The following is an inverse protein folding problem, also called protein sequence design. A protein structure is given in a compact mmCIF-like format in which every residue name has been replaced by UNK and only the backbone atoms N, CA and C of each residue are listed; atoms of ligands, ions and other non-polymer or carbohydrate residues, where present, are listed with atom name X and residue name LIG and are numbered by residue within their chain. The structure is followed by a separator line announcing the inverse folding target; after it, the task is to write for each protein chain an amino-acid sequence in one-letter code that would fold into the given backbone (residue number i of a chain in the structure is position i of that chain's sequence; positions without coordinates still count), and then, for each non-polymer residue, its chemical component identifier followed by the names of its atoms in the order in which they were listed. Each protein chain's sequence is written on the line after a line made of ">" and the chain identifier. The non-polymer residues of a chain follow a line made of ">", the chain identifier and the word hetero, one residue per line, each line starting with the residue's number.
data_IF_678521425789
#
_entry.id   IF_678521425789
#
_cell.length_a   1.000
_cell.length_b   1.000
_cell.length_c   1.000
_cell.angle_alpha   90.00
_cell.angle_beta   90.00
_cell.angle_gamma   90.00
#
_symmetry.space_group_name_H-M   'P 1'
#
loop_
_entity.id
_entity.type
_entity.pdbx_description
1 polymer ?
#
# COMPACT_ATOMS: atom_id res chain seq x y z
N UNK A 1 19.39 -5.15 -0.21
CA UNK A 1 19.93 -6.49 -1.06
C UNK A 1 20.31 -6.82 0.14
N UNK A 2 21.67 -6.32 0.78
CA UNK A 2 22.27 -6.80 1.96
C UNK A 2 21.56 -7.28 3.06
N UNK A 3 20.52 -6.91 3.64
CA UNK A 3 19.27 -8.39 4.21
C UNK A 3 19.38 -9.23 4.05
N UNK A 4 18.49 -9.38 2.51
CA UNK A 4 18.73 -10.69 1.93
C UNK A 4 20.19 -11.26 1.54
N UNK A 5 21.01 -10.80 1.82
CA UNK A 5 22.58 -11.50 1.26
C UNK A 5 23.00 -11.95 2.72
N UNK A 6 22.61 -11.93 3.70
CA UNK A 6 22.39 -12.43 4.86
C UNK A 6 21.52 -13.63 5.50
N UNK A 7 20.55 -13.79 4.30
CA UNK A 7 19.48 -15.32 4.26
C UNK A 7 20.09 -15.78 3.71
N UNK A 8 20.96 -16.68 3.07
CA UNK A 8 21.57 -17.55 1.76
C UNK A 8 20.43 -18.74 1.64
N UNK A 9 19.71 -18.90 2.41
CA UNK A 9 18.67 -20.27 2.32
C UNK A 9 16.88 -19.50 1.44
N UNK A 10 17.11 -18.54 1.85
CA UNK A 10 15.88 -17.79 1.27
C UNK A 10 16.41 -16.40 0.40
N UNK A 11 17.31 -16.46 -0.35
CA UNK A 11 17.37 -14.90 -1.18
C UNK A 11 16.37 -14.25 -1.79
N UNK A 12 16.02 -12.94 -1.79
CA UNK A 12 15.00 -12.53 -2.80
C UNK A 12 15.45 -12.56 -4.05
N UNK A 13 14.50 -13.66 -4.84
CA UNK A 13 14.70 -14.06 -6.70
C UNK A 13 14.79 -13.03 -7.50
N UNK A 14 14.52 -11.94 -7.03
CA UNK A 14 13.96 -11.05 -8.12
C UNK A 14 13.52 -9.50 -7.22
N UNK A 15 13.84 -8.13 -8.02
CA UNK A 15 12.62 -7.40 -8.19
C UNK A 15 12.72 -6.47 -9.11
N UNK A 16 11.83 -6.07 -9.19
CA UNK A 16 11.01 -5.35 -10.12
C UNK A 16 10.99 -3.67 -9.64
N UNK A 17 10.79 -2.14 -11.41
CA UNK A 17 9.96 -1.40 -10.65
C UNK A 17 8.57 -1.53 -11.07
N UNK A 18 7.55 -1.00 -10.46
CA UNK A 18 6.38 -1.45 -11.45
C UNK A 18 5.33 -0.12 -10.57
N UNK A 19 4.06 -0.09 -11.27
CA UNK A 19 3.32 0.71 -10.13
C UNK A 19 1.66 -0.87 -10.06
N UNK A 20 1.56 -0.62 -8.49
CA UNK A 20 1.02 -1.43 -7.96
C UNK A 20 -0.36 -1.97 -8.61
N UNK A 21 -0.94 -0.57 -9.48
CA UNK A 21 -2.23 -0.88 -10.46
C UNK A 21 -2.35 -1.50 -11.80
N UNK A 22 -0.88 -1.45 -12.26
CA UNK A 22 -0.27 -2.18 -13.01
C UNK A 22 0.60 -3.29 -12.71
N UNK A 23 0.10 -4.63 -12.61
CA UNK A 23 1.86 -5.60 -13.01
C UNK A 23 1.43 -6.45 -13.70
N UNK A 24 3.04 -6.55 -14.22
CA UNK A 24 2.96 -7.35 -15.62
C UNK A 24 3.09 -8.80 -15.36
N UNK A 25 3.10 -9.40 -14.12
CA UNK A 25 2.82 -10.59 -13.79
C UNK A 25 1.59 -11.31 -14.40
N UNK A 26 1.49 -12.81 -14.39
CA UNK A 26 0.10 -13.64 -14.99
C UNK A 26 -0.51 -13.49 -13.87
N UNK A 27 -1.81 -13.79 -14.14
CA UNK A 27 -2.89 -14.80 -13.64
C UNK A 27 -2.32 -15.55 -12.45
N UNK A 28 -3.26 -15.72 -11.26
CA UNK A 28 -2.27 -17.69 -10.34
C UNK A 28 -0.76 -17.66 -10.65
N UNK A 29 -0.35 -16.40 -10.54
CA UNK A 29 1.12 -16.55 -10.18
C UNK A 29 1.99 -17.38 -8.92
N UNK A 30 1.66 -16.71 -7.82
CA UNK A 30 1.65 -16.29 -6.91
C UNK A 30 1.01 -17.14 -5.49
N UNK A 31 1.21 -17.83 -4.96
CA UNK A 31 0.44 -18.39 -3.74
C UNK A 31 0.59 -17.35 -2.37
N UNK A 32 1.26 -16.39 -2.33
CA UNK A 32 1.40 -16.05 -0.77
C UNK A 32 1.36 -14.22 -1.86
N UNK A 33 0.78 -12.92 -1.45
CA UNK A 33 0.80 -11.61 -1.73
C UNK A 33 1.27 -10.81 -0.99
N UNK A 34 2.49 -10.05 -0.32
CA UNK A 34 2.27 -9.14 0.62
C UNK A 34 2.26 -7.74 0.01
N UNK A 35 0.99 -7.18 0.58
CA UNK A 35 0.54 -5.79 -0.64
C UNK A 35 0.74 -4.55 0.45
N UNK A 36 2.04 -4.20 0.75
CA UNK A 36 2.44 -3.56 1.96
C UNK A 36 3.01 -1.68 1.11
N UNK A 37 2.75 -0.89 1.62
CA UNK A 37 2.28 0.66 0.87
C UNK A 37 1.30 0.94 -0.12
N UNK A 38 0.88 0.37 -0.72
CA UNK A 38 -0.13 0.73 -1.99
C UNK A 38 -1.50 1.37 -1.34
N UNK A 39 -1.76 0.97 -0.26
CA UNK A 39 -3.21 1.17 0.47
C UNK A 39 -3.58 2.28 1.14
N UNK A 40 -2.11 2.53 1.68
CA UNK A 40 -2.13 3.88 2.56
C UNK A 40 -1.22 5.13 2.10
N UNK A 41 -0.58 4.77 0.65
CA UNK A 41 0.09 5.77 -0.17
C UNK A 41 -0.96 6.43 -1.53
N UNK A 42 -1.81 5.21 -1.90
CA UNK A 42 -2.69 6.26 -2.72
C UNK A 42 -3.92 6.65 -2.57
N UNK A 43 -3.85 7.84 -2.59
CA UNK A 43 -4.97 8.95 -2.31
C UNK A 43 -6.26 8.27 -2.73
N UNK A 44 -6.21 8.12 -4.26
CA UNK A 44 -8.00 8.06 -4.45
C UNK A 44 -8.34 6.61 -4.48
N UNK A 45 -9.72 6.64 -4.00
CA UNK A 45 -10.11 5.44 -4.06
C UNK A 45 -10.29 4.53 -4.74
N UNK A 46 -10.18 4.56 -5.95
CA UNK A 46 -10.45 3.88 -7.34
C UNK A 46 -9.12 2.75 -7.55
N UNK A 47 -7.70 3.54 -7.29
CA UNK A 47 -6.77 3.56 -6.86
C UNK A 47 -6.06 2.21 -6.27
N UNK A 48 -6.86 2.63 -4.92
CA UNK A 48 -6.45 1.39 -3.89
C UNK A 48 -7.39 0.09 -4.51
N UNK A 49 -8.48 0.25 -4.90
CA UNK A 49 -9.39 -0.82 -5.48
C UNK A 49 -8.90 -1.50 -6.77
N UNK A 50 -7.97 -0.79 -7.40
CA UNK A 50 -7.22 -1.53 -8.79
C UNK A 50 -6.26 -2.26 -8.23
N UNK A 51 -5.35 -1.33 -7.34
CA UNK A 51 -4.24 -2.21 -6.48
C UNK A 51 -4.79 -3.34 -5.65
N UNK A 52 -5.80 -3.28 -5.05
CA UNK A 52 -5.89 -5.03 -4.60
C UNK A 52 -6.91 -5.57 -5.49
N UNK A 53 -7.46 -5.50 -6.60
CA UNK A 53 -8.22 -6.09 -7.61
C UNK A 53 -6.64 -7.02 -8.22
N UNK A 54 -5.42 -6.18 -8.82
CA UNK A 54 -3.97 -6.79 -9.40
C UNK A 54 -3.71 -7.97 -8.56
N UNK A 55 -3.31 -7.48 -7.42
CA UNK A 55 -2.74 -7.95 -6.19
C UNK A 55 -3.89 -9.84 -5.92
N UNK A 56 -5.00 -9.57 -5.95
CA UNK A 56 -5.86 -10.53 -6.20
C UNK A 56 -5.75 -11.35 -7.67
N UNK A 57 -5.23 -10.21 -8.38
CA UNK A 57 -5.21 -11.37 -10.12
C UNK A 57 -4.17 -12.28 -10.27
N UNK A 58 -2.86 -11.78 -9.52
CA UNK A 58 -1.98 -12.87 -9.41
C UNK A 58 -1.85 -13.57 -8.65
N UNK A 59 -2.84 -13.07 -7.33
CA UNK A 59 -3.01 -14.43 -6.37
C UNK A 59 -3.73 -15.64 -7.07
N UNK A 60 -3.08 -17.01 -6.80
CA UNK A 60 -3.86 -18.26 -7.16
C UNK A 60 -5.31 -18.46 -6.42
N UNK A 61 -6.16 -19.04 -6.64
CA UNK A 61 -7.44 -18.98 -5.93
C UNK A 61 -7.33 -19.51 -4.03
N UNK A 62 -6.43 -20.38 -3.72
CA UNK A 62 -6.38 -20.38 -2.56
C UNK A 62 -5.02 -20.39 -1.77
N UNK A 63 -4.77 -18.76 -2.18
CA UNK A 63 -3.67 -17.95 -1.99
C UNK A 63 -4.02 -16.90 -0.65
N UNK A 64 -2.68 -16.66 -0.31
CA UNK A 64 -3.22 -15.75 0.75
C UNK A 64 -2.70 -13.93 0.40
N UNK A 65 -3.37 -13.39 1.19
CA UNK A 65 -2.68 -12.39 0.96
C UNK A 65 -2.78 -11.39 2.55
N UNK A 66 -1.77 -10.53 2.05
CA UNK A 66 -1.93 -10.06 3.96
C UNK A 66 -1.26 -8.39 3.25
N UNK A 67 -2.26 -7.51 3.95
CA UNK A 67 -2.45 -6.32 3.43
C UNK A 67 -1.84 -5.43 4.74
N UNK A 68 -1.37 -4.02 4.71
CA UNK A 68 -1.01 -3.02 5.48
C UNK A 68 -1.96 -1.84 5.38
N UNK A 69 -2.71 -1.21 5.81
CA UNK A 69 -3.63 -0.08 5.63
C UNK A 69 -2.88 0.67 6.91
N UNK A 70 -3.09 2.27 6.65
CA UNK A 70 -3.32 3.51 7.71
C UNK A 70 -4.53 3.91 7.87
N UNK A 71 -4.94 4.24 8.96
CA UNK A 71 -6.13 4.37 9.45
C UNK A 71 -6.47 6.24 8.85
N UNK A 72 -7.86 6.42 7.94
CA UNK A 72 -7.96 8.00 7.58
C UNK A 72 -7.62 8.77 8.09
N UNK A 73 -8.26 8.32 9.76
CA UNK A 73 -8.02 9.32 10.83
C UNK A 73 -6.88 9.91 11.64
N UNK A 74 -5.18 8.86 11.16
CA UNK A 74 -4.65 9.32 11.50
C UNK A 74 -4.12 10.85 12.08
N UNK A 75 -4.16 11.23 10.32
CA UNK A 75 -4.00 12.86 10.54
C UNK A 75 -4.77 13.59 11.19
N UNK A 76 -5.91 13.42 11.70
CA UNK A 76 -6.55 13.86 12.22
C UNK A 76 -6.52 13.74 13.72
N UNK A 77 -6.16 12.86 14.40
CA UNK A 77 -5.58 12.35 15.52
C UNK A 77 -4.39 13.17 15.88
N UNK A 78 -3.27 13.50 14.80
CA UNK A 78 -2.30 14.34 14.86
C UNK A 78 -2.29 15.36 15.15
N UNK A 79 -3.13 15.84 14.53
CA UNK A 79 -3.60 17.20 14.52
C UNK A 79 -4.69 17.85 16.08
N UNK A 80 -5.11 16.95 16.30
CA UNK A 80 -5.58 16.63 17.59
C UNK A 80 -4.63 16.76 18.88
N UNK A 81 -3.77 15.54 18.72
CA UNK A 81 -2.91 16.02 19.61
C UNK A 81 -1.48 16.84 19.43
N UNK A 82 -1.40 17.76 18.65
CA UNK A 82 -0.34 18.84 18.33
C UNK A 82 -1.47 19.91 18.32
N UNK A 83 -2.62 19.88 18.48
CA UNK A 83 -3.29 20.82 18.82
C UNK A 83 -3.57 22.30 17.56
N UNK A 84 -3.36 21.44 16.05
CA UNK A 84 -3.18 22.12 15.02
C UNK A 84 -4.37 21.95 13.93
N UNK A 85 -5.92 21.64 14.57
CA UNK A 85 -6.71 21.41 14.14
C UNK A 85 -7.73 21.95 13.58
N UNK A 86 -7.27 23.99 13.97
CA UNK A 86 -8.10 24.78 13.55
C UNK A 86 -6.74 25.43 12.70
N UNK A 87 -5.83 24.97 12.12
CA UNK A 87 -5.27 25.49 11.14
C UNK A 87 -5.95 25.42 9.74
N UNK A 88 -6.02 26.32 9.03
CA UNK A 88 -6.86 26.13 7.71
C UNK A 88 -6.43 25.48 6.85
N UNK A 89 -4.92 25.56 6.92
CA UNK A 89 -3.95 24.00 5.96
C UNK A 89 -4.39 23.31 6.39
N UNK A 90 -4.37 22.71 7.54
CA UNK A 90 -4.71 21.36 8.45
C UNK A 90 -6.05 21.02 7.77
N UNK A 91 -7.00 21.93 7.67
CA UNK A 91 -8.45 21.66 7.38
C UNK A 91 -8.65 21.29 5.95
N UNK A 92 -7.89 21.44 5.02
CA UNK A 92 -7.86 21.46 4.11
C UNK A 92 -7.46 19.85 3.70
N UNK A 93 -6.72 19.86 4.38
CA UNK A 93 -5.54 18.20 4.06
C UNK A 93 -6.94 17.11 4.72
N UNK A 94 -6.85 17.69 5.77
CA UNK A 94 -8.48 16.63 6.02
C UNK A 94 -9.45 16.10 5.41
N UNK A 95 -9.74 17.55 5.28
CA UNK A 95 -11.09 17.54 3.64
C UNK A 95 -10.98 16.72 2.47
N UNK A 96 -9.53 16.47 2.95
CA UNK A 96 -9.20 15.49 1.06
C UNK A 96 -9.33 16.82 -0.30
N UNK A 97 -9.08 18.07 -0.27
CA UNK A 97 -9.43 19.12 -0.84
C UNK A 97 -7.76 19.46 -1.20
N UNK A 98 -8.11 19.34 -2.71
CA UNK A 98 -6.10 19.36 -3.17
C UNK A 98 -5.80 20.92 -2.87
N UNK A 99 -5.11 21.73 -2.13
CA UNK A 99 -4.35 23.17 -2.52
C UNK A 99 -4.03 23.13 -3.77
#
# INVERSE_FOLDING_TARGET
>A
MDASRNQPGNPIASINIGDARSLTQGDASFYTVLLMGPLYHLSERSDRIIALQKARRVLRPDGLIFVSVVCRFVTLMDGLTDGTIDDPYFVNILRGTPT
#
